data_IF_874677580050
#
_entry.id   IF_874677580050
#
_cell.length_a   1.000
_cell.length_b   1.000
_cell.length_c   1.000
_cell.angle_alpha   90.00
_cell.angle_beta   90.00
_cell.angle_gamma   90.00
#
_symmetry.space_group_name_H-M   'P 1'
#
loop_
_entity.id
_entity.type
_entity.pdbx_description
1 polymer ?
#
# COMPACT_ATOMS: atom_id res chain seq x y z
N UNK A 1 -8.48 9.18 4.91
CA UNK A 1 -8.08 7.92 3.88
C UNK A 1 -9.71 7.41 4.15
N UNK A 2 -10.56 7.38 3.09
CA UNK A 2 -11.48 6.40 3.19
C UNK A 2 -12.24 5.44 3.55
N UNK A 3 -11.01 4.49 3.48
CA UNK A 3 -11.31 2.62 3.60
C UNK A 3 -10.22 3.32 5.07
N UNK A 4 -10.51 2.03 5.99
CA UNK A 4 -9.60 1.74 7.21
C UNK A 4 -8.09 1.41 6.78
N UNK A 5 -7.33 1.66 7.46
CA UNK A 5 -5.85 1.04 7.42
C UNK A 5 -6.08 -0.45 7.91
N UNK A 6 -5.31 -1.09 7.77
CA UNK A 6 -4.55 -2.38 7.64
C UNK A 6 -3.18 -2.92 8.20
N UNK A 7 -2.94 -3.24 9.73
CA UNK A 7 -1.62 -3.71 9.36
C UNK A 7 -1.17 -4.80 8.67
N UNK A 8 -0.34 -5.01 8.06
CA UNK A 8 0.23 -6.62 6.97
C UNK A 8 1.89 -6.32 7.27
N UNK A 9 2.43 -7.58 8.24
CA UNK A 9 4.02 -7.74 8.27
C UNK A 9 4.12 -6.41 8.54
N UNK A 10 3.58 -5.85 9.80
CA UNK A 10 4.32 -4.87 10.77
C UNK A 10 4.49 -3.71 10.43
N UNK A 11 3.40 -3.48 8.77
CA UNK A 11 3.68 -2.06 7.97
C UNK A 11 2.00 -1.70 8.15
N UNK A 12 1.99 -0.14 8.21
CA UNK A 12 0.04 0.06 7.78
C UNK A 12 0.29 0.22 6.96
N UNK A 13 -0.74 -0.61 5.82
CA UNK A 13 -0.97 -0.63 4.31
C UNK A 13 -2.24 0.64 4.89
N UNK A 14 -2.14 1.22 3.94
CA UNK A 14 -2.91 2.15 3.13
C UNK A 14 -3.35 2.09 1.70
N UNK A 15 -4.89 2.77 1.38
CA UNK A 15 -5.66 3.00 0.33
C UNK A 15 -6.15 4.32 0.05
N UNK A 16 -5.54 4.88 -0.98
CA UNK A 16 -5.54 6.52 -1.24
C UNK A 16 -6.72 6.09 -2.74
N UNK A 17 -7.93 6.92 -2.66
CA UNK A 17 -8.53 6.80 -3.94
C UNK A 17 -8.38 8.32 -4.51
N UNK A 18 -8.08 8.69 -5.80
CA UNK A 18 -7.83 9.41 -6.72
C UNK A 18 -8.65 9.61 -7.56
N UNK A 19 -10.41 10.42 -7.06
CA UNK A 19 -11.11 10.05 -8.29
C UNK A 19 -10.90 11.16 -9.62
N UNK A 20 -11.18 11.51 -10.59
CA UNK A 20 -10.97 12.51 -11.54
C UNK A 20 -12.01 13.73 -11.23
N UNK A 21 -11.31 14.56 -11.02
CA UNK A 21 -12.17 16.09 -10.70
C UNK A 21 -13.41 16.09 -11.63
N UNK A 22 -14.58 16.72 -10.78
CA UNK A 22 -15.38 17.07 -11.58
C UNK A 22 -15.66 18.33 -12.11
N UNK A 23 -14.60 18.76 -12.08
CA UNK A 23 -14.47 20.27 -12.97
C UNK A 23 -13.24 20.32 -13.76
N UNK A 24 -12.79 19.11 -14.44
CA UNK A 24 -11.74 19.21 -15.23
C UNK A 24 -12.84 18.10 -16.41
N UNK A 25 -12.18 17.97 -17.54
CA UNK A 25 -12.51 17.15 -18.81
C UNK A 25 -11.73 15.68 -18.11
N UNK A 26 -12.55 15.39 -18.41
CA UNK A 26 -13.37 13.17 -18.46
C UNK A 26 -12.13 12.72 -18.94
N UNK A 27 -11.22 12.55 -18.63
CA UNK A 27 -9.93 11.45 -19.47
C UNK A 27 -10.74 10.43 -19.86
N UNK A 28 -11.07 10.39 -21.01
CA UNK A 28 -12.05 8.61 -21.47
C UNK A 28 -11.10 7.13 -21.33
N UNK A 29 -9.85 7.48 -21.08
CA UNK A 29 -8.89 6.22 -21.16
C UNK A 29 -9.28 5.58 -19.16
N UNK A 30 -9.54 6.67 -18.43
CA UNK A 30 -9.32 6.72 -17.04
C UNK A 30 -10.23 7.07 -16.34
N UNK A 31 -12.24 6.76 -16.92
CA UNK A 31 -13.00 7.52 -15.94
C UNK A 31 -13.34 7.42 -14.97
N UNK A 32 -12.72 6.30 -14.00
CA UNK A 32 -12.74 5.80 -12.67
C UNK A 32 -11.83 6.74 -11.95
N UNK A 33 -11.10 7.13 -12.40
CA UNK A 33 -9.82 8.22 -11.73
C UNK A 33 -8.77 6.85 -11.12
N UNK A 34 -7.86 7.03 -10.43
CA UNK A 34 -6.89 6.59 -10.05
C UNK A 34 -6.62 6.06 -8.37
N UNK A 35 -5.83 5.13 -7.84
CA UNK A 35 -5.85 5.11 -6.71
C UNK A 35 -4.30 4.58 -6.30
N UNK A 36 -3.45 4.58 -5.23
CA UNK A 36 -2.44 3.85 -4.67
C UNK A 36 -2.54 2.72 -3.35
N UNK A 37 -1.86 1.55 -3.59
CA UNK A 37 -2.04 1.35 -1.77
C UNK A 37 -0.71 1.78 -1.17
N UNK A 38 -0.53 1.62 -0.32
CA UNK A 38 0.51 2.12 -0.10
C UNK A 38 1.16 1.50 1.64
N UNK A 39 2.31 1.43 1.67
CA UNK A 39 3.34 0.63 2.71
C UNK A 39 3.83 1.23 3.81
N UNK A 40 3.56 1.74 5.18
CA UNK A 40 4.56 3.09 5.78
C UNK A 40 4.74 2.48 7.16
N UNK A 41 5.78 2.33 7.67
CA UNK A 41 6.13 2.22 8.88
C UNK A 41 4.95 2.95 9.88
N UNK A 42 4.41 2.25 10.91
CA UNK A 42 3.34 2.78 11.30
C UNK A 42 3.81 3.43 12.56
N UNK A 43 5.02 3.66 13.03
CA UNK A 43 5.56 4.55 14.29
C UNK A 43 6.22 6.20 13.83
N UNK A 44 7.01 5.60 13.05
CA UNK A 44 7.56 7.04 12.11
C UNK A 44 6.88 7.92 11.25
N UNK A 45 6.07 6.98 10.35
CA UNK A 45 5.12 7.32 9.11
C UNK A 45 6.08 7.64 8.41
N UNK A 46 7.10 6.95 8.05
CA UNK A 46 7.90 6.84 6.66
C UNK A 46 8.08 5.84 6.22
N UNK A 47 9.33 5.65 4.93
CA UNK A 47 9.22 5.09 3.96
C UNK A 47 9.62 3.20 4.64
N UNK A 48 9.31 2.20 4.26
CA UNK A 48 9.43 1.10 5.07
C UNK A 48 10.70 0.73 5.07
N UNK A 49 11.79 -0.01 6.08
CA UNK A 49 13.25 -0.16 5.72
C UNK A 49 13.59 -0.82 4.76
N UNK A 50 12.46 -2.16 4.31
CA UNK A 50 12.39 -2.82 2.69
C UNK A 50 11.61 -3.36 2.09
N UNK A 51 12.00 -3.45 1.05
CA UNK A 51 10.88 -3.86 -0.20
C UNK A 51 9.74 -4.39 0.65
N UNK A 52 8.68 -4.00 0.35
CA UNK A 52 7.11 -4.28 0.87
C UNK A 52 6.33 -5.68 -0.67
N UNK A 53 6.61 -4.87 -1.66
CA UNK A 53 5.81 -5.37 -2.73
C UNK A 53 7.00 -5.82 -4.09
N UNK A 54 6.75 -6.81 -4.75
CA UNK A 54 6.99 -7.32 -5.96
C UNK A 54 6.81 -6.36 -6.99
N UNK A 55 7.24 -5.08 -6.87
CA UNK A 55 7.32 -4.52 -8.66
C UNK A 55 7.36 -4.87 -9.70
N UNK A 56 8.80 -5.25 -9.85
CA UNK A 56 9.14 -5.55 -10.83
C UNK A 56 8.35 -6.80 -11.41
N UNK A 57 7.95 -7.44 -10.70
CA UNK A 57 6.74 -8.76 -11.20
C UNK A 57 7.48 -10.27 -11.07
N UNK A 58 9.31 -10.18 -10.93
CA UNK A 58 9.62 -11.65 -11.36
C UNK A 58 9.95 -12.24 -9.66
N UNK A 59 8.90 -12.52 -9.15
CA UNK A 59 7.90 -12.99 -8.57
C UNK A 59 9.34 -13.40 -6.50
N UNK A 60 9.89 -12.73 -6.96
CA UNK A 60 10.62 -12.42 -5.88
C UNK A 60 10.94 -10.81 -5.29
N UNK A 61 11.39 -10.71 -4.24
CA UNK A 61 11.07 -9.00 -3.14
C UNK A 61 12.39 -8.91 -2.90
N UNK A 62 12.82 -7.67 -3.53
CA UNK A 62 14.07 -7.53 -3.31
C UNK A 62 14.65 -6.26 -3.50
N UNK A 63 15.87 -5.87 -3.90
CA UNK A 63 17.01 -4.89 -4.32
C UNK A 63 16.19 -4.61 -5.81
N UNK A 64 15.69 -5.14 -6.87
CA UNK A 64 15.58 -4.95 -8.04
C UNK A 64 13.85 -3.86 -7.91
N UNK A 65 12.98 -4.20 -6.46
CA UNK A 65 11.48 -3.37 -6.78
C UNK A 65 11.84 -1.93 -5.85
N UNK A 66 12.60 -2.06 -5.54
CA UNK A 66 13.25 -0.24 -4.96
C UNK A 66 13.34 0.34 -6.23
N UNK A 67 13.10 1.97 -5.88
CA UNK A 67 13.04 3.06 -6.57
C UNK A 67 14.30 4.08 -6.22
N UNK A 68 15.43 3.96 -7.37
CA UNK A 68 15.97 4.72 -7.55
C UNK A 68 16.54 6.23 -7.23
N UNK A 69 16.50 6.94 -5.68
CA UNK A 69 16.74 8.50 -5.62
C UNK A 69 17.45 9.35 -5.07
N UNK A 70 18.32 10.54 -6.10
CA UNK A 70 19.17 10.38 -5.94
C UNK A 70 20.57 9.44 -5.70
N UNK A 71 20.96 9.24 -6.40
CA UNK A 71 21.79 7.58 -6.73
C UNK A 71 21.51 7.09 -5.47
N UNK A 72 20.87 6.55 -4.86
CA UNK A 72 20.45 5.73 -3.76
C UNK A 72 19.15 4.83 -3.49
N UNK A 73 19.22 3.69 -3.84
CA UNK A 73 17.72 2.62 -4.01
C UNK A 73 17.36 2.49 -2.47
N UNK A 74 15.86 2.98 -2.51
CA UNK A 74 15.18 2.91 -1.38
C UNK A 74 14.51 2.49 -2.03
N UNK A 75 13.25 1.27 -0.72
CA UNK A 75 11.82 0.86 -1.15
C UNK A 75 10.90 1.67 -1.88
N UNK A 76 10.55 0.63 -2.60
CA UNK A 76 8.91 1.07 -3.23
C UNK A 76 7.93 1.17 -2.19
N UNK A 77 7.57 2.41 -1.22
CA UNK A 77 6.43 2.08 -0.16
C UNK A 77 5.07 1.95 -1.21
N UNK A 78 4.69 1.99 -2.11
CA UNK A 78 3.50 2.15 -2.78
C UNK A 78 3.41 1.28 -4.39
N UNK A 79 2.28 1.51 -4.82
CA UNK A 79 1.90 0.98 -5.86
C UNK A 79 0.69 1.49 -6.62
N UNK A 80 0.74 2.22 -7.55
CA UNK A 80 0.16 3.28 -8.38
C UNK A 80 -1.13 2.23 -9.07
N UNK A 81 -2.10 2.04 -9.03
CA UNK A 81 -3.82 1.69 -9.94
C UNK A 81 -3.93 2.90 -10.54
N UNK A 82 -4.44 2.09 -12.36
CA UNK A 82 -5.35 3.23 -13.04
C UNK A 82 -6.71 2.70 -13.06
N UNK A 83 -7.40 2.79 -11.91
CA UNK A 83 -8.66 2.85 -11.30
C UNK A 83 -8.80 2.87 -9.85
N UNK A 84 -9.92 3.37 -9.10
CA UNK A 84 -10.26 3.49 -7.65
C UNK A 84 -10.18 1.92 -7.15
N UNK A 85 -9.08 1.83 -6.19
CA UNK A 85 -8.71 0.48 -4.99
C UNK A 85 -9.64 0.62 -4.31
N UNK A 86 -10.30 -0.86 -4.06
CA UNK A 86 -10.73 -1.10 -2.44
C UNK A 86 -9.66 -1.40 -1.60
N UNK A 87 -9.12 -1.74 -0.25
CA UNK A 87 -8.68 -2.04 0.81
C UNK A 87 -8.45 -3.11 0.01
N UNK A 88 -6.87 -4.04 0.37
CA UNK A 88 -6.60 -4.87 -0.44
C UNK A 88 -6.73 -6.25 0.50
N UNK A 89 -7.10 -7.12 0.20
CA UNK A 89 -7.61 -8.39 0.72
C UNK A 89 -5.76 -9.13 0.79
N UNK A 90 -5.03 -9.88 1.93
CA UNK A 90 -4.30 -10.64 2.13
C UNK A 90 -4.29 -12.01 2.15
N UNK A 91 -3.66 -12.72 0.85
CA UNK A 91 -3.94 -13.59 1.01
C UNK A 91 -2.42 -14.77 0.93
N UNK A 92 -1.76 -15.17 2.22
CA UNK A 92 -0.53 -15.58 2.29
C UNK A 92 0.17 -14.16 1.71
N UNK A 93 1.35 -14.76 1.02
CA UNK A 93 2.20 -13.06 0.39
C UNK A 93 1.55 -12.51 -0.89
N UNK A 94 0.46 -12.64 -0.79
CA UNK A 94 -0.43 -11.87 -2.00
C UNK A 94 -1.37 -10.46 -1.24
N UNK A 95 -1.43 -9.50 -1.85
CA UNK A 95 -2.85 -8.71 -1.77
C UNK A 95 -3.05 -8.78 -3.04
N UNK A 96 -4.61 -8.83 -2.50
CA UNK A 96 -5.42 -9.00 -3.80
C UNK A 96 -6.22 -7.28 -3.96
N UNK A 97 -6.26 -6.69 -4.58
CA UNK A 97 -7.44 -5.61 -4.91
C UNK A 97 -8.18 -5.53 -5.91
N UNK A 98 -9.49 -5.23 -5.67
CA UNK A 98 -10.88 -5.02 -6.53
C UNK A 98 -10.59 -3.68 -6.79
N UNK A 99 -11.10 -3.06 -8.25
CA UNK A 99 -10.66 -2.32 -8.57
C UNK A 99 -11.95 -1.53 -9.27
N UNK A 100 -12.76 -0.40 -9.27
CA UNK A 100 -14.14 0.18 -9.75
C UNK A 100 -14.20 -0.30 -10.93
N UNK A 101 -13.51 -0.34 -11.58
CA UNK A 101 -13.76 -1.02 -13.47
C UNK A 101 -14.09 -2.23 -13.20
N UNK A 102 -13.89 -3.40 -12.35
CA UNK A 102 -14.45 -4.61 -11.98
C UNK A 102 -13.12 -5.45 -12.72
N UNK A 103 -11.82 -5.05 -12.62
CA UNK A 103 -10.38 -6.13 -12.66
C UNK A 103 -9.81 -6.01 -11.24
N UNK A 104 -9.05 -6.86 -11.69
CA UNK A 104 -8.73 -7.22 -10.36
C UNK A 104 -6.84 -7.29 -10.44
N UNK A 105 -5.93 -6.81 -9.40
CA UNK A 105 -4.58 -6.70 -8.95
C UNK A 105 -4.33 -7.46 -8.36
N UNK A 106 -3.77 -8.58 -8.62
CA UNK A 106 -2.59 -9.34 -7.76
C UNK A 106 -1.14 -8.93 -7.83
N UNK A 107 -0.75 -8.09 -6.40
CA UNK A 107 0.71 -8.33 -5.92
C UNK A 107 1.31 -9.00 -5.19
N UNK A 108 1.98 -9.59 -5.25
CA UNK A 108 2.93 -10.26 -4.14
C UNK A 108 3.66 -9.48 -3.29
N UNK A 109 3.58 -9.46 -2.11
CA UNK A 109 3.59 -8.53 -0.88
C UNK A 109 4.57 -9.95 0.20
N UNK A 110 5.66 -8.86 0.76
CA UNK A 110 6.69 -9.84 2.25
C UNK A 110 5.15 -9.63 3.06
N UNK A 111 5.84 -11.45 3.54
CA UNK A 111 5.37 -11.01 5.12
C UNK A 111 6.35 -10.68 5.96
N UNK A 112 5.84 -9.86 6.56
CA UNK A 112 6.79 -9.89 8.02
C UNK A 112 7.69 -8.74 8.00
N UNK A 113 7.93 -7.95 8.14
CA UNK A 113 8.66 -6.63 7.36
C UNK A 113 8.82 -5.62 8.50
N UNK A 114 8.08 -5.76 9.72
CA UNK A 114 7.99 -4.77 10.69
C UNK A 114 8.77 -5.72 12.18
N UNK A 115 9.51 -4.58 12.95
CA UNK A 115 9.59 -5.48 14.06
C UNK A 115 8.41 -4.96 14.97
N UNK A 116 8.21 -5.96 15.62
CA UNK A 116 6.67 -6.81 16.46
C UNK A 116 7.25 -6.28 17.39
N UNK A 117 7.11 -5.06 18.63
CA UNK A 117 6.98 -5.10 19.60
C UNK A 117 5.55 -4.51 20.33
N UNK A 118 6.03 -5.36 21.59
CA UNK A 118 4.74 -5.49 22.53
C UNK A 118 4.28 -3.97 23.13
N UNK A 119 2.95 -3.81 22.25
CA UNK A 119 2.15 -2.44 22.83
C UNK A 119 1.18 -2.86 24.31
N UNK A 120 1.26 -2.74 25.67
CA UNK A 120 0.52 -2.93 26.08
C UNK A 120 -0.33 -1.61 26.50
N UNK A 121 -2.05 -1.88 26.39
CA UNK A 121 -2.58 -0.60 26.41
C UNK A 121 -2.98 -0.97 28.28
N UNK A 122 -3.26 0.07 29.11
CA UNK A 122 -3.74 -0.25 30.31
C UNK A 122 -5.15 1.54 29.95
N UNK A 123 -6.23 1.13 30.70
CA UNK A 123 -7.05 1.87 30.86
C UNK A 123 -6.68 2.77 32.19
N UNK A 124 -6.91 3.91 31.78
CA UNK A 124 -7.04 4.63 33.17
C UNK A 124 -8.03 5.30 33.92
N UNK A 125 -8.59 4.57 34.87
CA UNK A 125 -9.98 5.04 35.16
C UNK A 125 -9.57 5.85 36.10
N UNK A 126 -10.12 7.31 36.50
CA UNK A 126 -10.41 7.95 37.57
C UNK A 126 -11.14 7.08 38.59
N UNK A 127 -10.89 6.96 39.91
CA UNK A 127 -11.98 6.51 40.74
C UNK A 127 -13.00 7.38 41.43
#
# INVERSE_FOLDING_TARGET
MVVPNQLQGGLLVGTTMIPQPANQPIDPCLPAGAGWIMALDPFTGTNPPKDFFDRNKDGTIGGGDGVTQNGNTIPAAGIGLGSLPNAPIFVGGHAIISLSNGSLVNVATRGGNGVYQRVSWRELVNP
#
